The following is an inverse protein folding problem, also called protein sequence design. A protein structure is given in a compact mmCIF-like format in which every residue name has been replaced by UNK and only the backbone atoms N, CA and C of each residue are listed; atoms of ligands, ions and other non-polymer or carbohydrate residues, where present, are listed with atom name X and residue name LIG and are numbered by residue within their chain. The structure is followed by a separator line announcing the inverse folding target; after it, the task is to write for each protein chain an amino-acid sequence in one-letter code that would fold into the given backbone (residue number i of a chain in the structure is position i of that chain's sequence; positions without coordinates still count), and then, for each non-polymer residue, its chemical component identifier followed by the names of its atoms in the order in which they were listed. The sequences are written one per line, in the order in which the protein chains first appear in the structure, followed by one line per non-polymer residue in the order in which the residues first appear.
data_IF_095281874266
#
_entry.id   IF_095281874266
#
_cell.length_a   1.000
_cell.length_b   1.000
_cell.length_c   1.000
_cell.angle_alpha   90.00
_cell.angle_beta   90.00
_cell.angle_gamma   90.00
#
_symmetry.space_group_name_H-M   'P 1'
#
loop_
_entity.id
_entity.type
_entity.pdbx_description
1 polymer ?
#
# COMPACT_ATOMS: atom_id res chain seq x y z
N UNK A 1 -5.91 27.80 18.70
CA UNK A 1 -5.12 27.52 17.63
C UNK A 1 -5.37 26.89 17.06
N UNK A 2 -4.81 27.35 15.38
CA UNK A 2 -5.60 26.39 14.40
C UNK A 2 -4.60 25.12 13.91
N UNK A 3 -4.72 23.41 14.06
CA UNK A 3 -3.59 22.34 13.87
C UNK A 3 -2.98 23.13 12.61
N UNK A 4 -3.90 22.67 11.23
CA UNK A 4 -3.74 23.58 10.19
C UNK A 4 -2.65 24.22 10.04
N UNK A 5 -1.59 24.28 9.04
CA UNK A 5 -0.70 25.00 9.27
C UNK A 5 0.14 25.76 9.96
N UNK A 6 0.33 24.73 11.18
CA UNK A 6 1.28 24.55 12.24
C UNK A 6 2.47 24.13 11.98
N UNK A 7 3.25 24.52 12.79
CA UNK A 7 4.52 24.12 13.10
C UNK A 7 4.44 22.39 13.87
N UNK A 8 3.73 21.96 14.33
CA UNK A 8 2.83 21.13 15.02
C UNK A 8 3.05 20.12 14.35
N UNK A 9 1.96 20.16 12.47
CA UNK A 9 1.54 19.70 11.73
C UNK A 9 2.75 19.79 11.06
N UNK A 10 3.74 20.16 10.98
CA UNK A 10 5.09 20.22 9.87
C UNK A 10 5.44 19.17 10.67
N UNK A 11 5.87 18.98 11.84
CA UNK A 11 6.99 18.55 12.44
C UNK A 11 6.36 17.04 12.88
N UNK A 12 4.97 16.74 12.54
CA UNK A 12 4.45 15.55 12.23
C UNK A 12 4.27 14.79 11.34
N UNK A 13 4.59 15.64 10.06
CA UNK A 13 4.91 15.27 8.67
C UNK A 13 6.19 14.88 8.59
N UNK A 14 7.07 15.54 9.27
CA UNK A 14 8.36 15.31 9.27
C UNK A 14 9.10 13.79 9.88
N UNK A 15 8.51 13.86 11.40
CA UNK A 15 7.81 12.51 12.12
C UNK A 15 7.69 11.25 11.22
N UNK A 16 6.65 11.36 10.64
CA UNK A 16 5.69 10.10 9.85
C UNK A 16 7.24 10.01 8.63
N UNK A 17 7.46 11.25 8.32
CA UNK A 17 8.60 10.96 7.39
C UNK A 17 9.97 9.89 7.40
N UNK A 18 10.27 10.39 8.58
CA UNK A 18 11.40 9.41 9.46
C UNK A 18 11.42 8.59 9.96
N UNK A 19 10.46 8.04 10.35
CA UNK A 19 10.07 6.81 10.49
C UNK A 19 9.77 5.66 10.29
N UNK A 20 9.17 6.28 8.45
CA UNK A 20 8.55 5.59 7.31
C UNK A 20 10.26 5.16 6.72
N UNK A 21 11.22 5.77 6.65
CA UNK A 21 12.26 5.88 6.05
C UNK A 21 13.62 5.31 6.86
N UNK A 22 12.94 4.90 8.31
CA UNK A 22 13.81 4.36 8.91
C UNK A 22 13.32 2.80 9.30
N UNK A 23 11.98 2.87 9.14
CA UNK A 23 11.76 1.11 8.53
C UNK A 23 12.21 0.45 7.40
N UNK A 24 12.08 1.09 6.63
CA UNK A 24 12.46 0.68 4.89
C UNK A 24 14.18 0.49 5.26
N UNK A 25 14.94 1.06 5.92
CA UNK A 25 16.05 1.73 5.93
C UNK A 25 16.67 -0.08 6.96
N UNK A 26 15.86 -0.34 7.93
CA UNK A 26 16.00 -1.08 8.90
C UNK A 26 15.87 -3.17 8.26
N UNK A 27 14.62 -2.96 7.66
CA UNK A 27 14.60 -4.23 6.75
C UNK A 27 15.57 -4.40 5.93
N UNK A 28 16.09 -3.46 5.03
CA UNK A 28 17.21 -3.80 4.12
C UNK A 28 18.55 -4.19 4.74
N UNK A 29 19.00 -2.98 6.06
CA UNK A 29 19.56 -3.59 6.67
C UNK A 29 19.55 -4.88 7.50
N UNK A 30 18.41 -5.50 7.99
CA UNK A 30 17.99 -6.71 8.28
C UNK A 30 18.11 -8.33 7.19
N UNK A 31 17.88 -7.86 6.32
CA UNK A 31 18.27 -8.50 4.85
C UNK A 31 19.90 -9.16 4.34
N UNK A 32 20.83 -7.41 5.04
CA UNK A 32 21.86 -7.58 4.91
C UNK A 32 22.58 -8.26 5.85
N UNK A 33 22.38 -8.24 7.10
CA UNK A 33 22.92 -9.03 8.22
C UNK A 33 22.16 -10.23 7.74
N UNK A 34 21.39 -11.27 7.49
CA UNK A 34 21.52 -12.32 7.04
C UNK A 34 22.27 -12.97 6.34
N UNK A 35 22.48 -12.46 4.85
CA UNK A 35 23.33 -12.53 4.53
C UNK A 35 25.20 -12.56 5.05
N UNK A 36 25.08 -11.51 5.69
CA UNK A 36 26.78 -11.73 6.10
C UNK A 36 26.88 -12.83 7.48
N UNK A 37 25.55 -13.71 8.00
CA UNK A 37 25.76 -14.78 8.58
C UNK A 37 25.19 -13.97 10.47
N UNK A 38 25.11 -12.99 10.43
CA UNK A 38 24.24 -12.09 11.94
C UNK A 38 22.80 -12.15 11.93
N UNK A 39 22.80 -13.34 12.34
CA UNK A 39 21.21 -13.82 12.63
C UNK A 39 20.42 -12.58 14.10
N UNK A 40 21.12 -12.74 14.73
CA UNK A 40 20.75 -12.03 16.11
C UNK A 40 20.67 -10.20 15.40
N UNK A 41 21.70 -9.95 14.90
CA UNK A 41 21.97 -8.55 14.78
C UNK A 41 20.55 -8.51 13.32
N UNK A 42 20.25 -9.29 12.85
CA UNK A 42 19.32 -9.00 11.58
C UNK A 42 17.96 -9.27 12.38
N UNK A 43 17.54 -10.23 13.74
CA UNK A 43 16.55 -10.18 14.19
C UNK A 43 16.20 -8.17 14.90
N UNK A 44 17.39 -8.08 15.32
CA UNK A 44 17.37 -6.87 16.08
C UNK A 44 17.09 -5.44 15.19
N UNK A 45 17.32 -5.72 13.77
CA UNK A 45 16.23 -4.69 13.16
C UNK A 45 15.47 -5.09 12.57
N UNK A 46 15.01 -5.91 12.26
CA UNK A 46 13.99 -6.51 12.09
C UNK A 46 12.34 -5.94 13.41
N UNK A 47 13.24 -6.14 14.55
CA UNK A 47 12.88 -5.76 15.73
C UNK A 47 12.22 -4.24 15.49
N UNK A 48 13.40 -3.53 15.78
CA UNK A 48 13.38 -1.81 15.51
C UNK A 48 12.59 -1.72 14.13
N UNK A 49 12.14 -2.22 12.68
CA UNK A 49 11.73 -1.92 11.61
C UNK A 49 10.18 -1.97 12.49
N UNK A 50 9.95 -2.92 12.48
CA UNK A 50 8.26 -3.26 13.17
C UNK A 50 7.98 -1.89 14.38
N UNK A 51 9.15 -1.89 15.15
CA UNK A 51 8.78 -0.82 16.32
C UNK A 51 8.49 0.55 15.56
N UNK A 52 9.15 0.90 14.45
CA UNK A 52 9.28 2.40 13.82
C UNK A 52 8.36 2.55 12.51
N UNK A 53 7.61 1.38 12.30
CA UNK A 53 6.65 1.38 11.49
C UNK A 53 5.09 1.92 12.54
N UNK A 54 4.64 1.25 13.61
CA UNK A 54 3.98 1.72 14.44
C UNK A 54 4.31 3.30 15.13
N UNK A 55 5.61 3.33 15.27
CA UNK A 55 5.94 5.39 15.70
C UNK A 55 4.90 6.12 14.31
N UNK A 56 5.55 5.99 13.12
CA UNK A 56 4.62 5.91 12.50
C UNK A 56 3.22 6.28 12.07
N UNK A 57 2.87 5.36 12.71
CA UNK A 57 1.60 4.81 12.47
C UNK A 57 0.71 5.73 13.44
N UNK A 58 1.54 6.28 15.07
CA UNK A 58 1.23 7.52 15.76
C UNK A 58 1.00 8.75 15.18
N UNK A 59 2.04 9.13 14.43
CA UNK A 59 1.95 10.38 13.56
C UNK A 59 1.00 10.33 12.14
N UNK A 60 0.83 9.26 11.53
CA UNK A 60 -0.30 8.98 10.61
C UNK A 60 -1.70 9.42 11.52
N UNK A 61 -1.49 8.70 12.34
CA UNK A 61 -3.11 9.11 12.85
C UNK A 61 -3.64 10.29 13.87
N UNK A 62 -2.22 11.10 14.36
CA UNK A 62 -2.30 12.49 14.80
C UNK A 62 -2.50 13.60 13.55
N UNK A 63 -2.02 13.59 12.43
CA UNK A 63 -2.49 13.96 11.24
C UNK A 63 -3.72 13.85 10.54
N UNK A 64 -4.39 12.47 10.90
CA UNK A 64 -5.79 12.22 10.20
C UNK A 64 -6.58 11.99 11.35
N UNK A 65 -6.69 13.48 12.44
CA UNK A 65 -7.40 13.34 13.82
C UNK A 65 -8.07 12.31 14.54
N UNK A 66 -6.28 11.52 14.78
CA UNK A 66 -6.59 10.74 15.94
C UNK A 66 -6.93 9.43 15.24
N UNK A 67 -6.87 8.91 13.70
CA UNK A 67 -7.42 7.62 13.72
C UNK A 67 -7.17 7.27 11.85
N UNK A 68 -6.36 5.89 11.78
CA UNK A 68 -6.31 5.92 10.45
C UNK A 68 -8.04 5.67 9.83
N UNK A 69 -7.97 6.80 8.83
CA UNK A 69 -9.65 7.02 7.92
C UNK A 69 -10.20 5.43 7.28
N UNK A 70 -11.27 5.47 6.79
CA UNK A 70 -12.12 4.21 6.21
C UNK A 70 -10.66 3.99 4.75
N UNK A 71 -11.75 2.65 4.58
CA UNK A 71 -11.33 2.31 3.36
C UNK A 71 -11.24 3.32 2.17
N UNK A 72 -12.33 4.14 1.83
CA UNK A 72 -12.51 4.20 0.80
C UNK A 72 -11.76 5.56 0.64
N UNK A 73 -11.65 6.54 1.62
CA UNK A 73 -10.68 7.40 2.15
C UNK A 73 -9.48 7.40 1.52
N UNK A 74 -8.87 6.03 1.91
CA UNK A 74 -7.20 5.34 1.94
C UNK A 74 -7.23 4.98 0.32
N UNK A 75 -8.30 4.71 -0.20
CA UNK A 75 -8.15 4.20 -1.49
C UNK A 75 -8.36 5.59 -2.86
N UNK A 76 -9.27 6.47 -1.95
CA UNK A 76 -8.54 8.00 -2.61
C UNK A 76 -7.61 8.53 -2.82
N UNK A 77 -7.14 8.27 -1.49
CA UNK A 77 -5.76 9.24 -1.29
C UNK A 77 -4.34 8.69 -1.47
N UNK A 78 -4.66 6.88 -1.55
CA UNK A 78 -3.38 6.18 -2.17
C UNK A 78 -3.41 6.40 -4.32
N UNK A 79 -4.76 6.27 -4.60
CA UNK A 79 -4.60 6.67 -5.84
C UNK A 79 -4.30 8.01 -6.55
N UNK A 80 -4.59 9.42 -5.62
CA UNK A 80 -3.84 10.89 -5.78
C UNK A 80 -2.73 10.61 -5.24
N UNK A 81 -1.91 10.24 -4.21
CA UNK A 81 -0.76 9.84 -3.93
C UNK A 81 -0.36 8.95 -5.60
N UNK A 82 -0.45 8.16 -6.18
CA UNK A 82 0.20 7.32 -7.11
C UNK A 82 0.25 8.43 -8.53
N UNK A 83 -1.08 8.97 -8.88
CA UNK A 83 -1.31 9.66 -9.47
C UNK A 83 -0.25 10.63 -9.27
N UNK A 84 0.20 11.42 -8.41
CA UNK A 84 1.37 12.71 -8.58
C UNK A 84 2.87 12.12 -9.08
N UNK A 85 2.99 10.65 -8.55
CA UNK A 85 4.19 10.10 -8.33
C UNK A 85 4.26 9.88 -10.06
N UNK A 86 3.23 9.28 -10.38
CA UNK A 86 3.66 9.16 -11.98
C UNK A 86 3.64 10.35 -12.89
N UNK A 87 2.50 11.60 -12.85
CA UNK A 87 2.56 12.40 -13.98
C UNK A 87 3.39 14.12 -13.26
N UNK A 88 3.94 13.77 -12.03
CA UNK A 88 4.63 14.93 -11.96
C UNK A 88 6.20 14.43 -11.22
N UNK A 89 6.24 13.73 -10.00
CA UNK A 89 7.42 13.66 -9.20
C UNK A 89 8.57 12.22 -10.06
N UNK A 90 8.08 11.59 -10.83
CA UNK A 90 8.91 10.78 -11.64
C UNK A 90 9.11 11.28 -12.82
N UNK A 91 8.51 11.90 -13.27
CA UNK A 91 8.37 12.66 -14.82
C UNK A 91 9.63 13.44 -14.78
N UNK A 92 9.42 13.92 -13.44
CA UNK A 92 10.22 15.36 -13.32
C UNK A 92 11.63 14.83 -12.83
N UNK A 93 11.76 14.33 -12.40
CA UNK A 93 13.04 13.29 -11.86
C UNK A 93 13.68 12.77 -12.69
N UNK A 94 13.25 11.86 -13.80
CA UNK A 94 13.72 11.84 -15.11
C UNK A 94 14.33 12.61 -16.15
N UNK A 95 13.81 13.46 -16.17
CA UNK A 95 14.33 14.69 -17.07
C UNK A 95 15.46 15.53 -16.29
N UNK A 96 15.49 15.51 -14.97
CA UNK A 96 16.54 15.95 -14.26
C UNK A 96 18.02 15.44 -14.27
N UNK A 97 17.44 13.98 -14.27
CA UNK A 97 18.73 12.99 -13.92
C UNK A 97 19.18 12.91 -15.14
N UNK A 98 18.55 13.14 -16.14
CA UNK A 98 18.47 12.97 -17.87
C UNK A 98 19.85 13.91 -18.20
N UNK A 99 19.32 15.39 -17.21
CA UNK A 99 19.95 16.55 -17.92
C UNK A 99 21.53 16.84 -16.89
N UNK A 100 21.39 16.08 -15.92
CA UNK A 100 22.49 16.19 -15.11
C UNK A 100 23.55 14.86 -15.74
N UNK A 101 23.46 13.70 -16.76
CA UNK A 101 23.87 12.97 -17.35
C UNK A 101 23.85 11.63 -16.56
N UNK A 102 23.03 11.39 -15.54
CA UNK A 102 22.70 10.40 -15.26
C UNK A 102 21.65 9.14 -15.47
N UNK A 103 21.83 8.90 -16.78
CA UNK A 103 21.29 8.31 -18.23
C UNK A 103 20.22 6.97 -17.31
N UNK A 104 21.07 6.04 -16.40
CA UNK A 104 21.01 4.99 -15.54
C UNK A 104 19.69 4.95 -15.20
N UNK A 105 20.07 6.11 -14.05
CA UNK A 105 18.67 6.18 -13.12
C UNK A 105 17.54 7.37 -13.41
N UNK A 106 17.90 8.15 -14.45
CA UNK A 106 16.63 8.86 -15.14
C UNK A 106 15.86 7.27 -16.20
N UNK A 107 16.01 6.28 -16.29
CA UNK A 107 15.67 5.06 -16.92
C UNK A 107 14.65 4.47 -15.99
N UNK A 108 15.60 4.32 -14.67
CA UNK A 108 15.19 3.90 -13.24
C UNK A 108 13.63 4.77 -13.09
N UNK A 109 13.82 5.67 -12.46
CA UNK A 109 12.28 7.29 -12.64
C UNK A 109 11.14 6.68 -13.17
N UNK A 110 11.70 6.79 -14.73
CA UNK A 110 10.21 6.21 -15.60
C UNK A 110 9.79 5.18 -15.27
N UNK A 111 10.46 3.62 -15.17
CA UNK A 111 10.07 2.30 -15.34
C UNK A 111 9.80 2.60 -13.77
N UNK A 112 9.77 3.24 -12.95
CA UNK A 112 9.11 3.07 -12.00
C UNK A 112 7.61 3.52 -11.98
N UNK A 113 7.78 5.01 -12.23
CA UNK A 113 7.17 5.79 -12.66
C UNK A 113 5.65 5.32 -13.19
N UNK A 114 6.46 3.96 -14.30
CA UNK A 114 5.27 3.47 -15.44
C UNK A 114 4.47 2.61 -14.16
N UNK A 115 5.29 1.78 -13.24
CA UNK A 115 4.23 0.94 -12.22
C UNK A 115 3.57 2.07 -11.20
N UNK A 116 4.12 2.83 -11.09
CA UNK A 116 2.43 4.16 -10.11
C UNK A 116 1.34 4.13 -10.87
N UNK A 117 1.63 4.31 -11.90
CA UNK A 117 0.46 4.44 -13.06
C UNK A 117 -0.62 2.92 -13.05
N UNK A 118 0.02 1.71 -12.65
CA UNK A 118 -0.44 0.34 -12.64
C UNK A 118 -1.00 0.88 -11.18
N UNK A 119 -0.80 1.33 -10.23
CA UNK A 119 -0.85 0.88 -8.99
C UNK A 119 -2.17 2.04 -9.09
N UNK A 120 -2.03 2.94 -9.92
CA UNK A 120 -3.46 4.30 -9.62
C UNK A 120 -4.64 3.75 -10.06
N UNK A 121 -3.99 2.92 -11.20
CA UNK A 121 -5.56 2.20 -11.89
C UNK A 121 -6.30 0.77 -11.18
N UNK A 122 -5.08 0.22 -10.43
CA UNK A 122 -5.67 -0.82 -9.57
C UNK A 122 -6.52 0.11 -8.14
N UNK A 123 -6.13 0.90 -7.78
CA UNK A 123 -6.82 1.32 -6.77
C UNK A 123 -8.08 2.64 -7.12
N UNK A 124 -8.17 3.05 -8.47
CA UNK A 124 -9.79 3.18 -9.09
C UNK A 124 -10.64 2.24 -8.95
N UNK A 125 -9.87 1.18 -9.99
CA UNK A 125 -11.30 -0.10 -9.62
C UNK A 125 -11.56 -0.60 -9.02
N UNK A 126 -10.74 -0.67 -7.60
CA UNK A 126 -11.61 -0.57 -6.20
C UNK A 126 -12.25 0.18 -6.04
N UNK A 127 -12.04 1.66 -6.03
CA UNK A 127 -12.63 2.31 -5.43
C UNK A 127 -14.39 1.93 -6.56
N UNK A 128 -14.48 2.12 -7.88
CA UNK A 128 -15.58 1.64 -8.40
C UNK A 128 -16.42 0.52 -8.17
N UNK A 129 -15.28 -0.68 -7.70
CA UNK A 129 -16.14 -1.62 -7.38
C UNK A 129 -17.02 -1.26 -5.77
N UNK A 130 -16.45 -0.81 -5.01
CA UNK A 130 -17.12 -0.59 -3.76
C UNK A 130 -17.99 0.70 -3.89
N UNK A 131 -17.92 1.98 -5.01
CA UNK A 131 -19.05 2.53 -5.42
C UNK A 131 -20.32 1.92 -6.08
N UNK A 132 -20.05 1.20 -6.79
CA UNK A 132 -21.13 -0.17 -7.45
C UNK A 132 -21.69 -1.11 -6.49
N UNK A 133 -21.07 -1.46 -5.30
CA UNK A 133 -21.72 -2.35 -4.41
C UNK A 133 -21.24 -3.72 -4.88
N UNK A 134 -20.46 -4.17 -6.03
CA UNK A 134 -19.87 -5.19 -6.58
C UNK A 134 -18.64 -5.74 -6.22
N UNK A 135 -18.23 -5.50 -4.68
CA UNK A 135 -17.29 -5.90 -4.43
C UNK A 135 -17.17 -7.36 -4.24
N UNK A 136 -18.64 -8.12 -3.21
CA UNK A 136 -19.12 -9.62 -3.49
C UNK A 136 -20.22 -10.01 -3.83
N UNK A 137 -20.54 -8.54 -5.36
CA UNK A 137 -21.71 -9.13 -6.48
C UNK A 137 -21.18 -9.30 -7.72
N UNK A 138 -21.64 -9.68 -8.50
CA UNK A 138 -21.28 -9.79 -9.89
C UNK A 138 -22.81 -9.92 -10.62
N UNK A 139 -22.59 -9.26 -12.28
CA UNK A 139 -24.16 -9.54 -13.03
C UNK A 139 -24.37 -10.86 -13.46
N UNK A 140 -23.14 -11.85 -13.75
CA UNK A 140 -23.19 -12.81 -14.47
C UNK A 140 -22.58 -13.93 -13.30
N UNK A 141 -22.82 -15.08 -13.15
CA UNK A 141 -22.26 -16.09 -12.23
C UNK A 141 -20.47 -16.23 -12.23
N UNK A 142 -19.97 -16.33 -11.29
CA UNK A 142 -18.32 -16.42 -11.45
C UNK A 142 -17.86 -17.20 -10.37
N UNK A 143 -16.53 -17.13 -10.17
CA UNK A 143 -15.76 -17.89 -9.35
C UNK A 143 -15.58 -17.21 -8.25
N UNK A 144 -16.18 -17.60 -7.49
CA UNK A 144 -15.83 -16.90 -6.03
C UNK A 144 -14.35 -17.85 -4.66
N UNK A 145 -13.44 -17.19 -4.30
CA UNK A 145 -12.50 -17.92 -3.87
C UNK A 145 -12.74 -17.77 -2.62
N UNK A 146 -12.45 -18.76 -1.19
CA UNK A 146 -12.34 -18.29 0.16
C UNK A 146 -10.81 -18.52 0.22
N UNK A 147 -10.44 -17.21 0.76
CA UNK A 147 -9.02 -16.85 1.21
C UNK A 147 -8.40 -17.86 2.11
N UNK A 148 -9.60 -17.92 3.33
CA UNK A 148 -8.78 -18.41 4.67
C UNK A 148 -8.66 -20.28 4.08
N UNK A 149 -9.57 -21.40 3.42
CA UNK A 149 -9.80 -22.61 3.31
C UNK A 149 -9.78 -22.89 1.59
N UNK A 150 -9.66 -22.19 0.53
CA UNK A 150 -9.83 -22.24 -0.93
C UNK A 150 -10.97 -22.96 -0.96
N UNK A 151 -12.12 -23.05 -0.47
CA UNK A 151 -13.50 -23.87 -0.78
C UNK A 151 -14.06 -22.53 -2.11
N UNK A 152 -14.51 -23.47 -3.37
CA UNK A 152 -14.79 -22.87 -4.22
C UNK A 152 -16.60 -22.14 -4.32
N UNK A 153 -16.79 -21.35 -4.96
CA UNK A 153 -18.48 -21.27 -4.86
C UNK A 153 -18.58 -20.65 -6.46
N UNK A 154 -19.67 -21.57 -6.99
CA UNK A 154 -20.02 -20.40 -8.61
C UNK A 154 -21.47 -19.94 -8.62
N UNK A 155 -21.50 -18.18 -8.43
CA UNK A 155 -22.50 -17.72 -8.54
C UNK A 155 -22.28 -16.16 -8.43
N UNK A 156 -23.24 -15.54 -8.53
CA UNK A 156 -23.09 -13.99 -8.83
C UNK A 156 -22.60 -13.17 -7.53
N UNK A 157 -23.14 -13.64 -6.24
CA UNK A 157 -22.96 -13.06 -5.06
C UNK A 157 -21.68 -14.08 -4.18
N UNK A 158 -20.38 -13.59 -3.41
CA UNK A 158 -19.81 -14.37 -2.68
C UNK A 158 -20.75 -14.68 -0.96
N UNK A 159 -20.95 -16.24 -0.91
CA UNK A 159 -21.50 -16.69 0.43
C UNK A 159 -21.18 -15.24 1.70
N UNK A 160 -22.35 -15.20 2.19
CA UNK A 160 -22.36 -14.37 3.48
C UNK A 160 -21.60 -14.90 4.49
N UNK A 161 -21.06 -16.68 4.65
CA UNK A 161 -20.61 -17.01 5.37
C UNK A 161 -19.62 -18.11 4.84
N UNK A 162 -18.92 -18.53 4.80
CA UNK A 162 -17.91 -20.04 3.90
C UNK A 162 -19.02 -21.11 4.45
N UNK A 163 -19.31 -21.93 3.90
CA UNK A 163 -20.07 -23.09 4.13
C UNK A 163 -18.69 -24.23 4.82
N UNK A 164 -17.60 -23.95 4.35
CA UNK A 164 -16.51 -25.17 4.78
C UNK A 164 -15.88 -24.02 6.37
N UNK A 165 -15.33 -23.16 6.44
CA UNK A 165 -14.46 -22.79 7.51
C UNK A 165 -15.46 -21.80 8.38
N UNK A 166 -16.36 -21.60 7.87
CA UNK A 166 -17.46 -20.45 8.94
C UNK A 166 -16.62 -19.09 8.80
N UNK A 167 -15.88 -18.36 7.60
CA UNK A 167 -15.33 -17.19 7.85
C UNK A 167 -16.12 -16.02 7.12
N UNK A 168 -16.06 -14.75 7.41
CA UNK A 168 -17.53 -13.78 7.09
C UNK A 168 -16.69 -13.85 5.61
N UNK A 169 -18.65 -13.46 4.51
CA UNK A 169 -18.20 -12.87 3.14
C UNK A 169 -17.01 -11.91 2.68
N UNK A 170 -16.31 -11.06 3.70
CA UNK A 170 -14.88 -10.41 3.39
C UNK A 170 -13.82 -11.43 2.96
N UNK A 171 -13.68 -12.56 3.45
CA UNK A 171 -12.79 -13.71 2.99
C UNK A 171 -12.87 -14.31 1.42
N UNK A 172 -13.98 -13.45 1.05
CA UNK A 172 -14.14 -14.07 -0.60
C UNK A 172 -13.29 -13.43 -1.15
N UNK A 173 -12.76 -13.23 -2.45
CA UNK A 173 -12.31 -13.04 -3.43
C UNK A 173 -12.71 -13.73 -4.81
N UNK A 174 -12.68 -12.92 -6.00
CA UNK A 174 -12.61 -13.68 -7.58
C UNK A 174 -11.29 -14.62 -7.63
N UNK A 175 -11.97 -15.40 -7.96
CA UNK A 175 -10.83 -16.80 -8.27
C UNK A 175 -9.75 -15.79 -9.71
N UNK A 176 -8.77 -15.91 -9.65
CA UNK A 176 -7.50 -15.58 -10.67
C UNK A 176 -6.95 -16.84 -10.97
N UNK A 177 -7.13 -16.98 -12.14
CA UNK A 177 -6.64 -18.33 -13.32
C UNK A 177 -5.89 -17.62 -13.64
N UNK A 178 -3.89 -17.46 -13.45
CA UNK A 178 -3.20 -17.16 -14.14
C UNK A 178 -1.72 -17.43 -14.17
N UNK A 179 -2.05 -19.10 -14.15
CA UNK A 179 -1.45 -20.45 -14.07
C UNK A 179 -0.83 -21.27 -15.28
#
# INVERSE_FOLDING_TARGET
MEFKGSKTEANLMAAFAGESQARNKYTYYASQAKKDGYEQIANIFQLTADNEKEHAKIWFKQLHGGKVPGTMENLLDGAAGEHYEWTDMYKGFAEEAKAEGFNEIAALFQMVGDIEKEHEERYRKLIENLEKGIVFERSNEVVWICRNCGHIHVGKNAPSVCPVCKHPQAYFELRAENY
#
